data_IF_103774606446
#
_entry.id   IF_103774606446
#
_cell.length_a   1.000
_cell.length_b   1.000
_cell.length_c   1.000
_cell.angle_alpha   90.00
_cell.angle_beta   90.00
_cell.angle_gamma   90.00
#
_symmetry.space_group_name_H-M   'P 1'
#
loop_
_entity.id
_entity.type
_entity.pdbx_description
1 polymer ?
#
# COMPACT_ATOMS: atom_id res chain seq x y z
N UNK A 1 -34.38 -22.80 58.37
CA UNK A 1 -33.31 -22.01 58.52
C UNK A 1 -32.99 -20.67 57.47
N UNK A 2 -32.72 -19.73 58.21
CA UNK A 2 -33.44 -18.29 57.15
C UNK A 2 -31.91 -17.99 57.01
N UNK A 3 -31.65 -17.87 56.09
CA UNK A 3 -30.78 -16.87 55.55
C UNK A 3 -30.72 -15.53 54.82
N UNK A 4 -29.89 -14.72 55.94
CA UNK A 4 -30.08 -12.95 55.89
C UNK A 4 -29.88 -12.31 54.60
N UNK A 5 -29.84 -11.79 54.16
CA UNK A 5 -29.89 -10.85 53.27
C UNK A 5 -28.60 -9.44 53.79
N UNK A 6 -27.30 -9.63 53.04
CA UNK A 6 -26.14 -8.74 53.60
C UNK A 6 -25.99 -7.91 52.62
N UNK A 7 -26.43 -6.67 53.31
CA UNK A 7 -26.40 -4.87 52.29
C UNK A 7 -25.52 -5.20 51.41
N UNK A 8 -25.43 -4.49 50.49
CA UNK A 8 -24.47 -3.85 49.55
C UNK A 8 -24.13 -2.70 49.62
N UNK A 9 -22.80 -2.11 50.15
CA UNK A 9 -22.38 -0.75 50.26
C UNK A 9 -22.79 0.37 49.53
N UNK A 10 -23.28 1.36 49.65
CA UNK A 10 -23.91 2.69 48.81
C UNK A 10 -22.29 3.61 48.28
N UNK A 11 -21.45 2.92 47.58
CA UNK A 11 -20.14 3.34 46.89
C UNK A 11 -20.58 3.51 45.29
N UNK A 12 -21.07 2.89 45.01
CA UNK A 12 -21.12 3.23 42.83
C UNK A 12 -21.61 4.67 42.70
N UNK A 13 -22.01 5.83 43.04
CA UNK A 13 -22.65 6.81 42.65
C UNK A 13 -21.47 8.27 42.56
N UNK A 14 -20.08 7.84 42.97
CA UNK A 14 -18.85 8.92 42.47
C UNK A 14 -18.17 8.77 41.18
N UNK A 15 -18.26 7.53 40.82
CA UNK A 15 -17.35 7.21 39.47
C UNK A 15 -18.46 7.75 37.85
N UNK A 16 -19.37 8.71 37.76
CA UNK A 16 -19.96 9.19 36.97
C UNK A 16 -19.51 10.35 36.66
N UNK A 17 -19.00 11.32 37.60
CA UNK A 17 -18.25 12.50 37.43
C UNK A 17 -16.25 12.49 37.13
N UNK A 18 -16.36 11.42 37.34
CA UNK A 18 -14.80 11.03 36.84
C UNK A 18 -14.45 11.07 35.51
N UNK A 19 -15.55 9.80 35.23
CA UNK A 19 -15.20 9.63 34.07
C UNK A 19 -16.30 10.49 32.62
N UNK A 20 -16.98 11.83 33.07
CA UNK A 20 -17.24 13.11 32.67
C UNK A 20 -16.13 13.89 32.63
N UNK A 21 -15.18 13.84 33.83
CA UNK A 21 -13.82 14.71 33.71
C UNK A 21 -13.23 14.53 33.05
N UNK A 22 -12.72 13.03 32.79
CA UNK A 22 -11.81 12.45 31.59
C UNK A 22 -12.01 12.57 30.34
N UNK A 23 -13.66 12.28 29.75
CA UNK A 23 -14.18 12.44 28.56
C UNK A 23 -13.92 14.19 28.19
N UNK A 24 -14.14 14.88 29.25
CA UNK A 24 -13.41 16.02 29.14
C UNK A 24 -12.34 16.30 28.35
N UNK A 25 -11.58 16.21 29.52
CA UNK A 25 -10.03 16.32 29.45
C UNK A 25 -9.80 15.21 27.95
N UNK A 26 -10.22 14.45 27.45
CA UNK A 26 -9.69 14.07 26.05
C UNK A 26 -10.08 15.00 25.30
N UNK A 27 -11.23 15.66 25.09
CA UNK A 27 -11.46 16.26 23.83
C UNK A 27 -10.88 17.46 23.84
N UNK A 28 -10.51 17.99 25.28
CA UNK A 28 -9.67 19.40 25.00
C UNK A 28 -8.40 18.85 24.86
N UNK A 29 -7.57 18.13 24.72
CA UNK A 29 -6.64 18.02 24.01
C UNK A 29 -6.61 17.42 22.55
N UNK A 30 -7.65 17.15 21.96
CA UNK A 30 -8.05 17.02 20.40
C UNK A 30 -8.42 18.57 19.74
N UNK A 31 -7.95 19.50 20.41
CA UNK A 31 -8.14 20.52 19.21
C UNK A 31 -6.88 21.44 19.46
N UNK A 32 -6.05 21.67 17.87
CA UNK A 32 -5.68 22.21 17.70
C UNK A 32 -6.20 24.08 17.47
N UNK A 33 -5.62 24.86 18.08
CA UNK A 33 -6.23 26.53 17.82
C UNK A 33 -6.26 27.25 16.68
N UNK A 34 -5.81 26.37 15.54
CA UNK A 34 -6.24 27.10 14.04
C UNK A 34 -7.20 26.27 13.27
N UNK A 35 -8.34 25.44 13.69
CA UNK A 35 -9.25 25.00 12.92
C UNK A 35 -10.26 25.85 12.71
N UNK A 36 -10.11 27.01 11.56
CA UNK A 36 -11.85 27.18 11.83
C UNK A 36 -13.09 26.21 11.43
N UNK A 37 -13.99 27.04 12.32
CA UNK A 37 -15.18 26.38 12.10
C UNK A 37 -15.68 26.03 10.54
N UNK A 38 -16.00 24.88 9.96
CA UNK A 38 -16.22 24.33 8.96
C UNK A 38 -15.85 22.42 9.19
N UNK A 39 -17.17 22.17 8.93
CA UNK A 39 -17.26 20.85 8.81
C UNK A 39 -17.04 19.70 9.52
N UNK A 40 -17.76 19.06 10.27
CA UNK A 40 -17.30 17.85 10.83
C UNK A 40 -16.74 17.06 10.26
N UNK A 41 -15.29 17.05 9.49
CA UNK A 41 -14.23 15.92 8.77
C UNK A 41 -14.18 14.42 9.53
N UNK A 42 -14.87 13.87 8.77
CA UNK A 42 -15.16 12.16 9.22
C UNK A 42 -13.54 12.16 8.96
N UNK A 43 -13.11 12.14 10.37
CA UNK A 43 -11.47 11.30 9.83
C UNK A 43 -11.58 9.98 9.57
N UNK A 44 -11.28 9.64 8.54
CA UNK A 44 -10.67 8.27 7.63
C UNK A 44 -9.61 7.53 8.19
N UNK A 45 -10.43 6.38 8.71
CA UNK A 45 -9.15 5.24 9.31
C UNK A 45 -8.43 4.90 7.92
N UNK A 46 -7.45 4.00 8.31
CA UNK A 46 -6.74 2.85 7.44
C UNK A 46 -7.97 2.37 6.76
N UNK A 47 -7.71 1.87 5.01
CA UNK A 47 -8.78 0.76 4.87
C UNK A 47 -8.11 -0.19 4.33
N UNK A 48 -8.97 -1.21 4.16
CA UNK A 48 -7.87 -2.56 3.32
C UNK A 48 -8.04 -2.22 1.89
N UNK A 49 -7.58 -3.13 1.65
CA UNK A 49 -7.18 -3.20 -0.13
C UNK A 49 -7.93 -3.86 -0.67
N UNK A 50 -9.32 -4.63 -0.30
CA UNK A 50 -10.13 -5.72 -0.56
C UNK A 50 -11.05 -4.78 -1.49
N UNK A 51 -11.92 -4.00 -0.83
CA UNK A 51 -13.22 -3.44 -1.15
C UNK A 51 -12.30 -2.09 -2.74
N UNK A 52 -11.54 -1.68 -1.84
CA UNK A 52 -10.36 -0.90 -3.15
C UNK A 52 -9.91 -1.11 -4.62
N UNK A 53 -10.20 -2.05 -4.06
CA UNK A 53 -9.22 -3.16 -5.60
C UNK A 53 -10.72 -3.91 -6.28
N UNK A 54 -11.68 -4.35 -5.70
CA UNK A 54 -12.77 -4.58 -6.31
C UNK A 54 -13.66 -3.59 -6.61
N UNK A 55 -13.54 -1.87 -6.48
CA UNK A 55 -13.80 -1.12 -6.77
C UNK A 55 -13.26 -0.49 -8.37
N UNK A 56 -12.15 -0.83 -7.74
CA UNK A 56 -10.93 -0.38 -9.14
C UNK A 56 -11.20 -1.56 -10.12
N UNK A 57 -11.20 -2.78 -10.50
CA UNK A 57 -11.69 -3.62 -11.61
C UNK A 57 -13.02 -3.41 -12.00
N UNK A 58 -14.51 -2.61 -10.80
CA UNK A 58 -15.37 -2.74 -11.32
C UNK A 58 -15.62 -1.33 -12.21
N UNK A 59 -14.52 -0.38 -11.99
CA UNK A 59 -14.52 0.79 -12.13
C UNK A 59 -13.73 1.01 -13.32
N UNK A 60 -12.95 0.00 -14.04
CA UNK A 60 -12.08 -0.13 -14.93
C UNK A 60 -10.81 0.74 -14.95
N UNK A 61 -10.25 0.81 -13.62
CA UNK A 61 -9.24 1.99 -13.04
C UNK A 61 -8.67 1.15 -12.29
N UNK A 62 -6.72 1.98 -12.14
CA UNK A 62 -5.79 1.26 -10.88
C UNK A 62 -5.86 1.91 -10.32
N UNK A 63 -5.61 1.04 -8.76
CA UNK A 63 -4.97 2.02 -7.45
C UNK A 63 -3.34 2.04 -7.76
N UNK A 64 -3.02 3.71 -7.76
CA UNK A 64 -1.29 3.15 -7.65
C UNK A 64 -1.11 3.30 -5.77
N UNK A 65 0.18 2.25 -6.03
CA UNK A 65 1.19 1.67 -4.70
C UNK A 65 2.45 1.67 -4.94
N UNK A 66 2.76 3.14 -3.91
CA UNK A 66 3.86 3.74 -3.87
C UNK A 66 4.54 3.81 -2.47
N UNK A 67 5.70 3.13 -2.45
CA UNK A 67 6.62 2.70 -2.25
C UNK A 67 7.26 4.09 -1.04
N UNK A 68 6.73 3.96 -0.30
CA UNK A 68 7.16 5.12 0.92
C UNK A 68 8.56 4.73 2.09
N UNK A 69 9.52 5.58 1.69
CA UNK A 69 10.90 5.57 2.50
C UNK A 69 10.60 6.25 3.84
N UNK A 70 10.59 6.98 4.13
CA UNK A 70 10.41 8.16 5.07
C UNK A 70 9.08 8.97 5.48
N UNK A 71 9.13 9.72 5.89
CA UNK A 71 7.78 10.72 6.44
C UNK A 71 7.57 11.46 4.86
N UNK A 72 8.96 11.82 4.27
CA UNK A 72 8.33 12.93 3.39
C UNK A 72 8.08 12.19 2.16
N UNK A 73 7.79 11.33 1.92
CA UNK A 73 7.17 10.38 0.90
C UNK A 73 5.89 9.98 1.72
N UNK A 74 5.90 9.71 1.83
CA UNK A 74 4.17 9.49 2.97
C UNK A 74 3.72 11.18 3.17
N UNK A 75 3.96 11.91 2.95
CA UNK A 75 3.36 13.20 3.03
C UNK A 75 3.12 14.16 1.46
N UNK A 76 4.32 13.48 0.64
CA UNK A 76 4.08 13.81 -0.85
C UNK A 76 2.76 13.09 -1.23
N UNK A 77 3.14 11.56 -0.79
CA UNK A 77 1.72 10.50 -1.72
C UNK A 77 0.63 11.32 -1.12
N UNK A 78 0.63 11.51 -0.28
CA UNK A 78 -0.89 11.87 0.46
C UNK A 78 -1.67 13.25 -0.13
N UNK A 79 -0.47 13.95 -0.42
CA UNK A 79 -0.75 15.46 -1.19
C UNK A 79 -1.15 15.38 -2.37
N UNK A 80 -0.89 14.09 -3.31
CA UNK A 80 -1.03 14.40 -4.88
C UNK A 80 -2.49 13.35 -4.60
N UNK A 81 -2.37 12.34 -3.54
CA UNK A 81 -3.69 11.57 -3.45
C UNK A 81 -4.77 12.79 -3.59
N UNK A 82 -5.11 13.62 -2.35
CA UNK A 82 -5.95 14.55 -2.16
C UNK A 82 -6.23 15.57 -3.04
N UNK A 83 -5.27 15.82 -4.14
CA UNK A 83 -5.21 16.78 -4.72
C UNK A 83 -5.94 16.47 -5.90
N UNK A 84 -5.58 14.93 -6.07
CA UNK A 84 -6.15 13.94 -7.35
C UNK A 84 -7.67 13.59 -6.72
N UNK A 85 -7.74 13.32 -5.54
CA UNK A 85 -9.11 13.14 -4.79
C UNK A 85 -9.24 11.44 -5.49
N UNK A 86 -7.85 10.60 -5.66
CA UNK A 86 -7.63 9.23 -5.75
C UNK A 86 -7.50 8.39 -4.44
N UNK A 87 -8.15 7.42 -4.47
CA UNK A 87 -7.53 6.04 -3.48
C UNK A 87 -6.17 5.74 -3.89
N UNK A 88 -5.41 5.44 -2.69
CA UNK A 88 -3.45 5.31 -2.88
C UNK A 88 -3.71 3.95 -1.48
N UNK A 89 -2.72 3.16 -2.18
CA UNK A 89 -1.65 2.26 -1.68
C UNK A 89 -0.46 2.93 -1.16
N UNK A 90 -0.48 3.02 0.16
CA UNK A 90 1.14 3.30 0.35
C UNK A 90 2.14 2.19 1.07
N UNK A 91 3.27 1.27 0.81
CA UNK A 91 3.45 0.59 0.72
C UNK A 91 4.89 0.41 1.28
N UNK A 92 5.32 -0.68 1.94
CA UNK A 92 6.73 -0.73 2.53
C UNK A 92 7.29 -1.84 2.00
N UNK A 93 8.52 -2.19 1.55
CA UNK A 93 9.22 -3.57 1.22
C UNK A 93 10.13 -4.24 2.53
N UNK A 94 10.79 -5.66 2.66
CA UNK A 94 11.30 -5.79 3.91
C UNK A 94 12.58 -5.07 3.51
N UNK A 95 13.20 -4.58 2.62
CA UNK A 95 14.46 -3.35 3.07
C UNK A 95 14.25 -2.23 3.59
N UNK A 96 12.99 -1.62 3.33
CA UNK A 96 12.40 -0.71 4.03
C UNK A 96 12.15 -0.93 5.25
N UNK A 97 11.71 -1.92 5.82
CA UNK A 97 11.01 -1.76 6.89
C UNK A 97 12.51 -2.40 7.79
N UNK A 98 13.75 -2.98 7.32
CA UNK A 98 14.72 -2.85 7.74
C UNK A 98 15.08 -1.82 8.35
N UNK A 99 15.03 -0.83 7.92
CA UNK A 99 15.61 0.83 7.89
C UNK A 99 15.06 1.04 9.41
N UNK A 100 13.50 0.80 9.60
CA UNK A 100 12.94 2.06 10.33
C UNK A 100 12.38 1.26 11.35
N UNK A 101 11.60 -0.35 11.03
CA UNK A 101 10.50 -0.77 11.48
C UNK A 101 9.56 -0.44 10.97
N UNK A 102 8.40 -1.84 10.82
CA UNK A 102 7.10 -1.52 11.06
C UNK A 102 5.85 -1.00 11.93
N UNK A 103 6.28 -0.62 13.00
CA UNK A 103 5.73 0.61 13.64
C UNK A 103 5.91 2.06 13.65
N UNK A 104 6.92 1.80 13.22
CA UNK A 104 7.15 3.53 12.94
C UNK A 104 6.40 4.02 10.99
N UNK A 105 6.50 2.97 10.18
CA UNK A 105 5.78 3.22 9.38
C UNK A 105 3.82 2.92 9.30
N UNK A 106 3.50 2.38 10.24
CA UNK A 106 2.16 2.05 10.74
C UNK A 106 1.97 3.60 11.16
N UNK A 107 2.68 4.02 12.17
CA UNK A 107 2.66 5.05 13.27
C UNK A 107 2.13 6.51 12.27
N UNK A 108 3.33 6.78 10.98
CA UNK A 108 3.12 7.78 9.93
C UNK A 108 1.98 7.52 8.81
N UNK A 109 1.75 6.83 8.43
CA UNK A 109 0.54 6.03 7.59
C UNK A 109 -0.76 6.17 8.06
N UNK A 110 -0.73 5.74 9.43
CA UNK A 110 -2.17 5.41 10.11
C UNK A 110 -1.90 7.06 10.65
N UNK A 111 -1.22 8.05 11.35
CA UNK A 111 -1.24 9.90 11.08
C UNK A 111 -1.84 10.42 9.95
N UNK A 112 -1.44 9.92 8.52
CA UNK A 112 -1.73 10.76 7.41
C UNK A 112 -3.13 10.34 7.09
N UNK A 113 -3.18 9.25 7.41
CA UNK A 113 -5.09 8.03 6.62
C UNK A 113 -5.95 8.87 7.62
N UNK A 114 -5.47 9.32 9.07
CA UNK A 114 -6.61 9.78 9.97
C UNK A 114 -6.79 11.51 9.74
N UNK A 115 -6.51 11.80 8.41
CA UNK A 115 -6.46 13.07 7.97
C UNK A 115 -6.68 13.67 6.59
N UNK A 116 -6.54 12.46 5.70
CA UNK A 116 -7.23 11.78 4.40
C UNK A 116 -9.14 12.15 4.52
N UNK A 117 -9.13 12.84 3.32
CA UNK A 117 -10.36 12.75 2.70
C UNK A 117 -10.48 11.92 1.59
N UNK A 118 -9.43 11.06 1.51
CA UNK A 118 -9.57 9.74 0.42
C UNK A 118 -8.69 8.81 1.19
N UNK A 119 -9.28 7.67 0.63
CA UNK A 119 -9.02 6.12 1.12
C UNK A 119 -7.61 5.55 1.25
N UNK A 120 -6.78 5.62 2.10
CA UNK A 120 -5.54 4.91 2.23
C UNK A 120 -5.90 3.72 3.11
N UNK A 121 -4.87 2.58 2.11
CA UNK A 121 -4.32 1.38 3.02
C UNK A 121 -2.69 1.73 3.28
N UNK A 122 -2.50 0.77 3.72
CA UNK A 122 -1.08 0.36 4.23
C UNK A 122 -0.49 -1.22 4.16
N UNK A 123 0.17 -1.40 2.98
CA UNK A 123 0.49 -2.64 2.58
C UNK A 123 1.72 -3.25 2.81
N UNK A 124 2.32 -4.33 3.00
CA UNK A 124 3.51 -5.14 3.16
C UNK A 124 3.58 -5.17 1.55
N UNK A 125 4.55 -4.58 1.14
CA UNK A 125 5.00 -5.39 -0.40
C UNK A 125 6.51 -6.23 -0.43
N UNK A 126 6.32 -7.32 -0.97
CA UNK A 126 6.81 -8.22 -1.34
C UNK A 126 7.58 -8.89 0.46
N UNK A 127 6.42 -9.17 0.98
CA UNK A 127 6.89 -9.92 2.34
C UNK A 127 7.61 -11.30 2.18
N UNK A 128 9.01 -11.46 2.87
CA UNK A 128 10.39 -12.52 2.62
C UNK A 128 9.35 -13.69 3.40
N UNK A 129 8.45 -14.05 3.59
CA UNK A 129 8.13 -15.34 4.34
C UNK A 129 6.38 -15.25 5.57
N UNK A 130 6.54 -16.50 5.87
CA UNK A 130 5.12 -15.99 6.54
C UNK A 130 5.56 -15.02 8.18
N UNK A 131 6.36 -15.19 8.89
CA UNK A 131 6.14 -14.49 10.08
C UNK A 131 6.47 -13.30 9.64
N UNK A 132 6.92 -12.56 8.51
CA UNK A 132 7.14 -11.17 8.23
C UNK A 132 5.75 -10.86 7.91
N UNK A 133 5.02 -11.33 7.42
CA UNK A 133 3.22 -11.43 7.17
C UNK A 133 2.59 -10.87 8.53
N UNK A 134 3.13 -12.26 9.29
CA UNK A 134 2.36 -12.02 10.71
C UNK A 134 2.71 -11.14 11.35
N UNK A 135 4.04 -10.12 11.50
CA UNK A 135 4.59 -9.12 12.30
C UNK A 135 3.76 -7.66 11.88
N UNK A 136 3.55 -7.74 10.23
CA UNK A 136 2.55 -6.93 9.69
C UNK A 136 1.30 -6.55 10.51
N UNK A 137 0.38 -7.68 10.05
CA UNK A 137 -0.70 -7.97 10.46
C UNK A 137 -0.90 -7.06 12.07
N UNK A 138 -0.03 -7.90 13.04
CA UNK A 138 0.27 -7.35 14.52
C UNK A 138 0.39 -6.07 14.81
N UNK A 139 0.62 -5.64 13.64
CA UNK A 139 1.16 -4.42 13.76
C UNK A 139 0.27 -3.39 13.35
N UNK A 140 -0.38 -3.67 12.66
CA UNK A 140 -1.86 -2.85 11.97
C UNK A 140 -1.59 -2.42 10.18
N UNK A 141 -0.92 -3.34 10.04
CA UNK A 141 -0.73 -3.49 8.04
C UNK A 141 -2.59 -3.87 7.77
N UNK A 142 -2.84 -2.85 6.65
CA UNK A 142 -4.05 -3.62 6.53
C UNK A 142 -4.18 -4.27 5.06
N UNK A 143 -3.30 -4.57 4.53
CA UNK A 143 -2.68 -5.62 3.54
C UNK A 143 -1.52 -6.17 3.24
N UNK A 144 -1.11 -7.61 3.19
CA UNK A 144 -0.09 -7.82 2.86
C UNK A 144 0.55 -8.55 1.55
N UNK A 145 1.26 -8.42 1.12
CA UNK A 145 1.66 -9.68 -0.07
C UNK A 145 2.95 -10.42 0.42
N UNK A 146 2.24 -11.68 0.37
CA UNK A 146 3.52 -12.47 0.50
C UNK A 146 4.18 -13.05 -0.88
N UNK A 147 5.25 -12.91 -0.83
CA UNK A 147 6.43 -13.54 -2.35
C UNK A 147 6.43 -14.72 -2.13
N UNK A 148 6.03 -15.76 -2.57
CA UNK A 148 6.74 -17.14 -3.12
C UNK A 148 6.81 -17.45 -4.90
N UNK A 149 7.45 -16.17 -5.23
CA UNK A 149 7.40 -16.39 -6.98
C UNK A 149 9.03 -17.07 -6.87
N UNK A 150 9.67 -17.04 -5.94
CA UNK A 150 11.07 -17.94 -6.39
C UNK A 150 10.95 -19.43 -5.86
N UNK A 151 10.03 -19.49 -5.11
CA UNK A 151 9.67 -21.02 -5.18
C UNK A 151 8.89 -22.14 -6.07
N UNK A 152 8.98 -23.48 -6.10
CA UNK A 152 8.22 -24.21 -6.56
C UNK A 152 6.69 -24.01 -6.40
N UNK A 153 6.21 -23.88 -7.55
CA UNK A 153 4.58 -23.72 -7.68
C UNK A 153 3.37 -24.37 -6.70
N UNK A 154 4.25 -26.06 -5.99
CA UNK A 154 3.90 -26.49 -4.94
C UNK A 154 3.96 -25.30 -3.39
N UNK A 155 5.25 -25.07 -3.40
CA UNK A 155 5.54 -24.51 -2.37
C UNK A 155 5.26 -22.89 -2.16
N UNK A 156 4.84 -22.28 -3.42
CA UNK A 156 4.20 -20.98 -3.28
C UNK A 156 2.74 -21.03 -2.94
N UNK A 157 2.35 -21.96 -3.83
CA UNK A 157 0.68 -22.50 -2.88
C UNK A 157 0.53 -22.89 -1.63
N UNK A 158 1.69 -23.43 -1.15
CA UNK A 158 1.66 -23.88 0.22
C UNK A 158 1.74 -22.46 1.18
N UNK A 159 2.62 -21.47 0.97
CA UNK A 159 3.18 -20.55 1.86
C UNK A 159 1.81 -19.25 1.17
N UNK A 160 1.63 -18.98 0.68
CA UNK A 160 0.88 -18.13 -0.15
C UNK A 160 -0.58 -18.70 1.00
N UNK A 161 -1.09 -20.13 1.14
CA UNK A 161 -2.45 -20.36 1.70
C UNK A 161 -2.40 -19.87 2.93
N UNK A 162 -1.10 -20.29 4.10
CA UNK A 162 -0.87 -20.17 5.12
C UNK A 162 -1.06 -18.97 5.52
N UNK A 163 -0.86 -17.83 4.49
CA UNK A 163 -0.55 -16.19 5.13
C UNK A 163 -2.19 -15.95 4.34
N UNK A 164 -2.56 -16.64 3.32
CA UNK A 164 -4.33 -16.27 3.65
C UNK A 164 -5.48 -16.24 3.68
N UNK A 165 -4.95 -17.76 4.82
CA UNK A 165 -6.35 -18.07 5.80
C UNK A 165 -5.76 -17.56 7.01
N UNK A 166 -4.51 -16.98 7.53
CA UNK A 166 -4.50 -15.82 8.74
C UNK A 166 -4.87 -14.78 8.17
N UNK A 167 -4.82 -14.19 7.26
CA UNK A 167 -5.26 -13.26 6.72
C UNK A 167 -6.62 -12.70 6.82
N UNK A 168 -7.41 -13.55 6.10
CA UNK A 168 -8.99 -14.77 5.89
C UNK A 168 -9.42 -14.35 7.83
N UNK A 169 -8.43 -14.81 8.37
CA UNK A 169 -9.19 -15.12 10.24
C UNK A 169 -9.05 -13.61 10.76
N UNK A 170 -8.02 -12.35 10.13
CA UNK A 170 -8.06 -11.18 10.90
C UNK A 170 -8.71 -10.14 9.85
N UNK A 171 -9.19 -10.29 9.12
CA UNK A 171 -9.78 -9.41 7.94
C UNK A 171 -9.03 -8.61 7.01
N UNK A 172 -8.02 -9.06 6.72
CA UNK A 172 -6.90 -8.68 5.99
C UNK A 172 -6.50 -9.29 4.85
N UNK A 173 -6.56 -8.41 3.40
CA UNK A 173 -6.13 -9.10 2.29
C UNK A 173 -5.08 -9.01 2.13
N UNK A 174 -4.86 -10.62 1.51
CA UNK A 174 -3.14 -10.84 1.09
C UNK A 174 -3.56 -10.80 -0.52
N UNK A 175 -2.75 -10.18 -1.04
CA UNK A 175 -1.61 -10.20 -2.12
C UNK A 175 -0.85 -11.68 -2.60
N UNK A 176 -0.82 -12.30 -3.52
CA UNK A 176 0.59 -12.73 -3.68
C UNK A 176 1.07 -12.98 -4.95
N UNK A 177 2.04 -13.31 -5.47
CA UNK A 177 2.91 -13.29 -6.85
C UNK A 177 3.06 -15.09 -7.55
N UNK A 178 2.74 -14.69 -9.14
CA UNK A 178 2.80 -16.13 -9.94
C UNK A 178 3.46 -15.40 -11.01
N UNK A 179 4.87 -16.48 -11.13
CA UNK A 179 5.41 -15.93 -12.09
C UNK A 179 6.64 -14.93 -11.60
N UNK A 180 7.82 -14.50 -12.52
CA UNK A 180 9.02 -14.15 -11.95
C UNK A 180 8.59 -12.65 -12.68
N UNK A 181 8.44 -11.72 -11.81
CA UNK A 181 9.07 -10.32 -12.29
C UNK A 181 10.65 -10.18 -12.13
N UNK A 182 11.22 -9.93 -13.26
CA UNK A 182 12.80 -9.36 -13.34
C UNK A 182 13.35 -8.88 -12.95
N UNK A 183 14.54 -8.51 -12.70
CA UNK A 183 15.26 -7.21 -12.10
C UNK A 183 15.33 -7.64 -10.72
N UNK A 184 15.50 -6.66 -9.94
CA UNK A 184 16.20 -6.87 -8.74
C UNK A 184 14.78 -5.38 -7.75
N UNK A 185 14.46 -6.11 -6.68
CA UNK A 185 13.61 -5.40 -5.21
C UNK A 185 14.32 -5.24 -4.37
N UNK A 186 14.29 -4.02 -4.04
CA UNK A 186 15.44 -3.91 -3.34
C UNK A 186 16.75 -4.24 -2.71
N UNK A 187 16.75 -4.97 -1.14
CA UNK A 187 17.27 -6.28 -1.06
C UNK A 187 17.32 -7.67 -1.27
N UNK A 188 16.12 -8.03 -2.66
CA UNK A 188 16.03 -9.26 -2.91
C UNK A 188 16.90 -10.12 -3.63
N UNK A 189 16.90 -10.90 -3.92
CA UNK A 189 17.62 -11.96 -4.79
C UNK A 189 17.31 -11.10 -6.07
N UNK A 190 18.34 -10.77 -7.32
CA UNK A 190 18.40 -10.44 -8.49
C UNK A 190 17.07 -11.56 -9.56
N UNK A 191 16.45 -11.13 -10.10
CA UNK A 191 15.97 -12.26 -11.30
C UNK A 191 16.70 -12.28 -12.72
N UNK A 192 17.70 -13.09 -12.87
CA UNK A 192 18.61 -12.61 -14.41
C UNK A 192 17.58 -13.87 -15.92
N UNK A 193 17.35 -12.81 -16.59
CA UNK A 193 17.28 -13.69 -17.98
C UNK A 193 16.13 -12.99 -18.35
N UNK A 194 15.33 -13.77 -18.81
CA UNK A 194 13.83 -13.80 -19.41
C UNK A 194 12.98 -14.67 -18.77
N UNK A 195 11.97 -13.18 -17.54
CA UNK A 195 11.18 -13.86 -16.95
C UNK A 195 9.79 -14.96 -17.53
N UNK A 196 9.79 -16.10 -17.09
CA UNK A 196 8.37 -16.78 -18.15
C UNK A 196 7.18 -16.04 -18.07
N UNK A 197 5.90 -15.80 -18.77
CA UNK A 197 5.10 -15.35 -18.34
C UNK A 197 4.34 -16.03 -17.64
N UNK A 198 2.84 -15.49 -16.98
CA UNK A 198 2.76 -16.31 -15.60
C UNK A 198 1.33 -16.88 -16.78
N UNK A 199 1.05 -18.24 -16.21
CA UNK A 199 0.40 -18.98 -17.30
C UNK A 199 -1.11 -19.19 -16.73
N UNK A 200 -2.08 -18.84 -17.73
CA UNK A 200 -3.48 -18.51 -17.31
C UNK A 200 -4.39 -19.89 -16.61
N UNK A 201 -4.10 -20.89 -17.21
CA UNK A 201 -4.22 -21.97 -16.09
C UNK A 201 -3.55 -22.39 -14.82
N UNK A 202 -2.26 -22.18 -14.70
CA UNK A 202 -1.43 -21.98 -13.26
C UNK A 202 -2.12 -20.95 -12.87
N UNK A 203 -2.40 -19.67 -12.97
CA UNK A 203 -3.24 -18.83 -12.35
C UNK A 203 -4.57 -18.85 -11.80
N UNK A 204 -5.04 -19.69 -12.54
CA UNK A 204 -6.38 -20.41 -12.18
C UNK A 204 -6.25 -20.97 -10.83
N UNK A 205 -5.82 -22.30 -11.23
CA UNK A 205 -5.39 -23.29 -9.76
C UNK A 205 -4.34 -22.77 -8.60
N UNK A 206 -3.67 -21.65 -8.84
CA UNK A 206 -3.34 -21.28 -7.65
C UNK A 206 -4.44 -20.27 -6.79
N UNK A 207 -4.71 -19.35 -8.03
CA UNK A 207 -5.93 -18.51 -7.29
C UNK A 207 -6.78 -19.36 -6.11
N UNK A 208 -7.67 -20.37 -7.04
CA UNK A 208 -8.13 -21.38 -6.09
C UNK A 208 -7.82 -22.29 -5.49
N UNK A 209 -6.83 -22.42 -4.93
CA UNK A 209 -6.24 -23.45 -3.98
C UNK A 209 -5.48 -22.21 -3.10
N UNK A 210 -5.09 -21.19 -3.08
CA UNK A 210 -4.15 -20.46 -2.16
C UNK A 210 -5.42 -19.88 -1.99
N UNK A 211 -6.64 -19.15 -2.49
CA UNK A 211 -7.38 -17.91 -1.81
C UNK A 211 -7.32 -16.78 -1.43
N UNK A 212 -5.83 -16.12 -2.21
CA UNK A 212 -5.61 -15.00 -2.34
C UNK A 212 -6.40 -14.03 -2.33
N UNK A 213 -6.43 -12.46 -2.09
CA UNK A 213 -7.48 -11.74 -2.65
C UNK A 213 -7.40 -10.49 -3.97
N UNK A 214 -5.75 -10.54 -4.03
CA UNK A 214 -5.46 -10.08 -5.67
C UNK A 214 -4.04 -10.90 -5.67
N UNK A 215 -4.10 -10.98 -7.15
CA UNK A 215 -2.23 -11.23 -8.10
C UNK A 215 -1.32 -10.95 -8.44
N UNK A 216 -0.40 -11.13 -8.05
CA UNK A 216 0.33 -10.19 -9.56
C UNK A 216 1.43 -10.86 -10.41
N UNK A 217 1.35 -10.92 -11.26
CA UNK A 217 1.04 -11.39 -12.67
C UNK A 217 2.72 -11.06 -13.54
N UNK A 218 3.46 -11.72 -13.98
CA UNK A 218 4.59 -12.02 -15.01
C UNK A 218 4.19 -11.71 -16.00
N UNK A 219 4.33 -10.21 -16.47
CA UNK A 219 3.72 -9.71 -17.58
C UNK A 219 4.99 -9.24 -18.91
N UNK A 220 6.46 -9.44 -18.70
CA UNK A 220 7.63 -8.97 -19.29
C UNK A 220 8.01 -7.88 -18.72
N UNK A 221 7.34 -7.35 -17.39
CA UNK A 221 8.09 -6.39 -16.79
C UNK A 221 9.60 -6.64 -15.73
N UNK A 222 10.22 -5.14 -15.20
CA UNK A 222 10.96 -5.84 -14.20
C UNK A 222 11.38 -4.86 -13.25
N UNK A 223 11.76 -5.14 -11.91
CA UNK A 223 11.96 -4.20 -11.01
C UNK A 223 13.06 -3.40 -11.16
N UNK A 224 13.41 -2.10 -10.31
CA UNK A 224 14.35 -1.34 -10.63
C UNK A 224 14.67 -0.31 -11.97
N UNK A 225 15.73 -0.54 -12.23
CA UNK A 225 16.05 0.85 -13.74
C UNK A 225 16.42 -0.35 -14.94
N UNK A 226 15.55 -0.11 -16.11
CA UNK A 226 15.85 -0.80 -17.13
C UNK A 226 17.23 -0.94 -17.70
N UNK A 227 17.66 -1.53 -18.31
CA UNK A 227 18.69 -1.42 -19.22
C UNK A 227 17.62 -2.17 -20.61
N UNK A 228 17.16 -2.19 -20.89
CA UNK A 228 16.12 -2.87 -22.49
C UNK A 228 14.83 -2.16 -22.49
N UNK A 229 14.32 -1.71 -23.70
CA UNK A 229 13.07 -1.07 -23.69
C UNK A 229 11.83 -1.82 -22.71
N UNK A 230 11.38 -1.55 -22.02
CA UNK A 230 10.17 -2.59 -21.08
C UNK A 230 8.95 -2.58 -22.19
N UNK A 231 8.36 -4.14 -21.61
CA UNK A 231 7.54 -4.17 -22.92
C UNK A 231 6.31 -4.64 -21.78
N UNK A 232 4.99 -5.00 -22.00
CA UNK A 232 3.94 -5.75 -21.59
C UNK A 232 3.52 -6.52 -21.84
N UNK A 233 3.55 -7.62 -22.45
CA UNK A 233 2.73 -8.47 -23.02
C UNK A 233 1.12 -8.54 -22.43
N UNK A 234 0.51 -7.39 -23.52
CA UNK A 234 -0.87 -7.26 -23.41
C UNK A 234 -2.48 -8.80 -23.41
N UNK A 235 -1.48 -9.56 -24.27
CA UNK A 235 -2.47 -11.05 -24.01
C UNK A 235 -2.39 -11.50 -23.19
N UNK A 236 -1.31 -11.59 -22.30
CA UNK A 236 -1.45 -12.33 -21.24
C UNK A 236 -2.03 -12.06 -20.15
N UNK A 237 -1.98 -10.68 -20.33
CA UNK A 237 -2.95 -9.64 -19.35
C UNK A 237 -4.19 -9.62 -19.25
N UNK A 238 -5.10 -9.93 -20.40
CA UNK A 238 -6.32 -10.39 -20.38
C UNK A 238 -6.81 -11.70 -20.84
N UNK A 239 -5.82 -12.47 -21.60
CA UNK A 239 -6.09 -14.20 -20.87
C UNK A 239 -6.13 -14.43 -19.11
N UNK A 240 -5.25 -13.96 -18.35
CA UNK A 240 -5.68 -13.98 -16.79
C UNK A 240 -6.84 -13.39 -16.06
N UNK A 241 -7.23 -12.01 -16.88
CA UNK A 241 -7.99 -11.76 -16.34
C UNK A 241 -9.55 -12.65 -16.82
N UNK A 242 -9.19 -13.37 -17.83
CA UNK A 242 -10.50 -14.03 -18.49
C UNK A 242 -10.32 -15.04 -17.67
N UNK A 243 -9.91 -15.17 -16.86
CA UNK A 243 -9.39 -17.06 -15.99
C UNK A 243 -8.99 -16.26 -14.77
N UNK A 244 -9.28 -15.25 -14.25
CA UNK A 244 -9.58 -15.14 -12.59
C UNK A 244 -10.50 -13.92 -11.93
N UNK A 245 -11.08 -14.34 -11.30
CA UNK A 245 -11.53 -13.11 -10.67
C UNK A 245 -11.32 -12.08 -9.57
N UNK A 246 -10.34 -12.75 -8.94
CA UNK A 246 -9.42 -11.71 -8.19
C UNK A 246 -8.43 -10.32 -8.96
N UNK A 247 -8.97 -9.42 -8.31
CA UNK A 247 -7.75 -8.08 -8.97
C UNK A 247 -6.72 -8.47 -9.40
N UNK A 248 -6.06 -8.35 -10.66
CA UNK A 248 -4.86 -8.24 -10.90
C UNK A 248 -3.62 -7.07 -10.57
N UNK A 249 -2.23 -7.22 -10.03
CA UNK A 249 -1.97 -6.49 -9.90
C UNK A 249 -0.31 -6.24 -10.97
N UNK A 250 0.18 -5.50 -11.35
CA UNK A 250 1.62 -5.13 -12.33
C UNK A 250 2.82 -4.80 -11.29
N UNK A 251 3.54 -5.18 -11.25
CA UNK A 251 4.96 -5.29 -10.63
C UNK A 251 6.13 -4.77 -11.88
N UNK A 252 7.03 -3.86 -10.92
CA UNK A 252 8.31 -3.55 -12.16
C UNK A 252 7.97 -2.58 -12.94
N UNK A 253 7.17 -1.40 -12.86
CA UNK A 253 6.72 -0.05 -13.68
C UNK A 253 7.57 0.35 -13.90
N UNK A 254 7.83 1.36 -12.88
CA UNK A 254 8.85 2.56 -13.01
C UNK A 254 10.19 2.48 -14.54
N UNK A 255 9.76 2.78 -15.22
CA UNK A 255 10.34 3.30 -16.70
C UNK A 255 9.33 2.52 -17.76
N UNK A 256 8.55 2.10 -17.34
CA UNK A 256 7.74 1.52 -17.80
C UNK A 256 6.85 2.51 -19.36
N UNK A 257 6.60 2.70 -20.41
CA UNK A 257 5.90 4.20 -20.89
C UNK A 257 4.12 3.74 -20.65
N UNK A 258 4.08 4.98 -20.38
CA UNK A 258 2.39 5.40 -20.19
C UNK A 258 1.44 5.02 -20.69
N UNK A 259 1.52 4.65 -21.78
CA UNK A 259 0.32 3.92 -22.25
C UNK A 259 0.38 2.49 -22.74
N UNK A 260 1.27 1.98 -21.89
CA UNK A 260 1.57 0.33 -22.21
C UNK A 260 0.65 -0.34 -20.79
N UNK A 261 1.41 0.47 -19.79
CA UNK A 261 0.42 0.69 -18.45
C UNK A 261 -0.99 1.03 -18.59
N UNK A 262 -1.65 2.13 -19.07
CA UNK A 262 -2.86 2.48 -19.42
C UNK A 262 -3.53 1.08 -20.02
N UNK A 263 -2.92 0.81 -21.41
CA UNK A 263 -3.57 -0.05 -21.56
C UNK A 263 -3.92 -1.37 -20.74
N UNK A 264 -2.89 -1.90 -19.92
CA UNK A 264 -2.91 -3.15 -19.06
C UNK A 264 -4.20 -2.70 -18.25
N UNK A 265 -3.95 -1.44 -17.48
CA UNK A 265 -5.11 -1.37 -16.44
C UNK A 265 -6.55 -1.57 -17.76
N UNK A 266 -6.58 -1.03 -18.76
CA UNK A 266 -8.22 -1.34 -19.62
C UNK A 266 -8.27 -3.17 -19.77
N UNK A 267 -6.88 -4.08 -19.88
CA UNK A 267 -6.98 -5.24 -19.76
C UNK A 267 -7.24 -5.82 -18.50
N UNK A 268 -7.35 -4.98 -17.24
CA UNK A 268 -7.99 -5.83 -16.10
C UNK A 268 -6.73 -5.64 -14.93
N UNK A 269 -5.54 -4.73 -15.18
CA UNK A 269 -4.78 -4.13 -14.10
C UNK A 269 -5.76 -3.56 -13.22
N UNK A 270 -5.74 -3.58 -11.60
CA UNK A 270 -5.95 -2.81 -10.56
C UNK A 270 -5.54 -2.53 -9.60
N UNK A 271 -3.94 -2.77 -9.86
CA UNK A 271 -2.72 -2.51 -8.40
C UNK A 271 -2.10 -1.82 -9.35
N UNK A 272 -1.36 -0.89 -8.96
CA UNK A 272 0.33 -0.80 -9.94
C UNK A 272 1.35 -0.15 -8.85
N UNK A 273 2.41 -1.17 -9.19
CA UNK A 273 3.73 -0.46 -7.69
C UNK A 273 4.65 0.44 -8.48
N UNK A 274 4.88 1.24 -7.51
CA UNK A 274 5.90 2.45 -7.98
C UNK A 274 6.90 2.31 -7.23
N UNK A 275 8.04 2.31 -7.16
CA UNK A 275 8.82 2.44 -6.30
C UNK A 275 10.51 3.38 -7.04
N UNK A 276 10.97 2.92 -7.45
CA UNK A 276 12.37 3.40 -8.10
C UNK A 276 12.25 4.77 -8.75
N UNK A 277 11.25 5.24 -9.62
CA UNK A 277 11.15 6.48 -9.77
C UNK A 277 10.57 7.75 -8.70
N UNK A 278 9.96 7.43 -7.31
CA UNK A 278 9.58 7.88 -6.47
C UNK A 278 11.11 8.35 -5.68
N UNK A 279 12.00 7.57 -5.41
CA UNK A 279 13.19 7.76 -5.25
C UNK A 279 13.86 8.59 -6.00
N UNK A 280 14.31 8.08 -7.36
CA UNK A 280 14.52 8.96 -8.12
C UNK A 280 14.36 10.77 -7.99
N UNK A 281 12.95 10.73 -8.21
CA UNK A 281 12.25 11.75 -8.36
C UNK A 281 12.61 13.11 -6.73
N UNK A 282 12.44 12.06 -5.55
CA UNK A 282 12.85 12.82 -4.09
C UNK A 282 14.42 13.25 -4.53
N UNK A 283 15.34 11.95 -4.50
CA UNK A 283 16.49 12.48 -4.57
C UNK A 283 17.01 13.73 -5.56
N UNK A 284 16.47 13.82 -7.06
CA UNK A 284 16.56 14.60 -7.82
C UNK A 284 16.59 15.85 -7.63
N UNK A 285 15.20 16.21 -6.65
CA UNK A 285 14.57 17.78 -6.23
C UNK A 285 15.86 18.15 -5.14
N UNK A 286 15.85 17.06 -3.97
CA UNK A 286 16.88 16.77 -2.68
C UNK A 286 18.16 18.24 -3.37
N UNK A 287 18.95 16.79 -4.50
CA UNK A 287 20.47 17.40 -4.49
C UNK A 287 20.38 19.01 -5.70
N UNK A 288 19.32 18.86 -6.86
CA UNK A 288 18.87 20.41 -7.12
C UNK A 288 18.87 21.26 -6.37
N UNK A 289 18.16 21.26 -5.22
CA UNK A 289 18.29 22.71 -4.01
C UNK A 289 19.63 22.39 -3.43
N UNK A 290 20.13 21.38 -3.28
CA UNK A 290 21.61 21.48 -2.55
C UNK A 290 22.49 22.07 -3.54
N UNK A 291 22.60 21.51 -4.89
CA UNK A 291 23.23 22.35 -5.95
C UNK A 291 23.38 23.86 -5.68
N UNK A 292 22.18 24.26 -5.87
CA UNK A 292 21.90 25.53 -5.92
C UNK A 292 21.79 26.68 -4.55
N UNK A 293 22.08 26.24 -3.27
CA UNK A 293 22.31 26.21 -2.32
C UNK A 293 23.09 25.89 -1.16
N UNK A 294 24.56 25.44 -1.30
CA UNK A 294 25.65 25.02 -1.01
C UNK A 294 26.07 24.93 0.37
N UNK A 295 25.08 26.33 1.08
CA UNK A 295 25.55 26.89 2.68
C UNK A 295 24.26 26.43 2.98
N UNK A 296 23.14 25.45 2.62
CA UNK A 296 21.86 25.14 3.37
C UNK A 296 22.09 24.20 4.68
N UNK A 297 21.83 23.89 5.56
CA UNK A 297 22.67 23.12 6.99
C UNK A 297 20.39 22.77 7.56
N UNK A 298 20.12 23.85 6.89
CA UNK A 298 18.21 23.09 7.19
C UNK A 298 17.78 22.09 6.25
N UNK A 299 17.61 20.75 7.00
CA UNK A 299 17.46 19.82 6.51
C UNK A 299 15.78 19.68 5.77
N UNK A 300 14.95 20.53 6.42
CA UNK A 300 13.39 20.44 5.79
C UNK A 300 13.13 21.21 3.83
N UNK A 301 14.49 22.04 4.25
CA UNK A 301 14.70 23.25 2.47
C UNK A 301 14.76 21.53 1.36
N UNK A 302 15.50 21.55 1.38
CA UNK A 302 15.71 20.14 0.42
C UNK A 302 14.67 19.48 0.37
N UNK A 303 14.64 18.73 1.50
CA UNK A 303 13.43 17.83 1.97
C UNK A 303 12.15 17.98 1.00
N UNK A 304 11.57 19.29 0.99
CA UNK A 304 10.33 20.08 0.56
C UNK A 304 10.21 20.02 -1.17
N UNK A 305 11.87 19.83 -1.66
CA UNK A 305 11.81 20.05 -3.32
C UNK A 305 11.78 18.64 -3.65
N UNK A 306 12.30 17.85 -3.03
CA UNK A 306 12.59 16.28 -3.19
C UNK A 306 10.69 16.10 -3.02
N UNK A 307 9.62 15.94 -2.11
CA UNK A 307 8.21 15.98 -1.81
C UNK A 307 7.67 16.48 -2.94
N UNK A 308 8.09 18.04 -3.50
CA UNK A 308 7.20 18.41 -4.51
C UNK A 308 7.60 17.66 -6.07
N UNK A 309 8.85 17.13 -6.11
CA UNK A 309 8.85 16.10 -7.12
C UNK A 309 8.07 14.86 -7.10
N UNK A 310 8.36 14.08 -5.84
CA UNK A 310 7.63 13.00 -5.84
C UNK A 310 5.70 13.70 -6.13
N UNK A 311 5.45 14.78 -5.37
CA UNK A 311 3.99 14.92 -5.27
C UNK A 311 3.55 15.07 -6.81
N UNK A 312 4.40 15.71 -7.50
CA UNK A 312 3.76 16.11 -9.01
C UNK A 312 4.12 14.54 -10.01
N UNK A 313 4.69 13.67 -9.76
CA UNK A 313 4.83 12.46 -10.35
C UNK A 313 3.72 12.10 -10.09
N UNK A 314 3.40 11.38 -8.74
CA UNK A 314 2.70 10.79 -8.40
C UNK A 314 0.81 11.14 -9.11
N UNK A 315 0.59 12.42 -9.20
CA UNK A 315 -0.69 12.92 -9.87
C UNK A 315 -0.34 12.37 -11.23
N UNK A 316 0.52 12.47 -11.55
CA UNK A 316 0.89 11.91 -13.06
C UNK A 316 0.44 10.25 -12.88
N UNK A 317 1.13 9.53 -12.46
CA UNK A 317 0.71 8.45 -12.30
C UNK A 317 -0.56 7.63 -11.84
N UNK A 318 -1.21 8.48 -10.99
CA UNK A 318 -2.50 8.59 -10.38
C UNK A 318 -3.62 8.98 -12.02
N UNK A 319 -3.31 10.27 -12.91
CA UNK A 319 -3.77 10.11 -13.87
C UNK A 319 -3.97 9.33 -15.23
N UNK A 320 -2.67 8.52 -15.20
CA UNK A 320 -2.60 7.54 -15.89
C UNK A 320 -3.31 6.09 -15.89
N UNK A 321 -3.43 5.67 -14.88
CA UNK A 321 -4.44 4.88 -14.25
C UNK A 321 -6.00 5.00 -13.83
N UNK A 322 -6.22 6.25 -14.35
CA UNK A 322 -7.74 6.71 -14.50
C UNK A 322 -8.41 6.52 -13.19
N UNK A 323 -7.42 6.73 -11.95
CA UNK A 323 -7.64 6.93 -10.57
C UNK A 323 -8.10 8.02 -10.00
N UNK A 324 -7.99 9.42 -10.94
CA UNK A 324 -8.16 10.66 -10.19
C UNK A 324 -10.13 10.43 -10.69
N UNK A 325 -10.67 11.39 -9.49
CA UNK A 325 -12.03 11.32 -9.00
C UNK A 325 -12.79 10.05 -8.25
N UNK A 326 -11.82 9.07 -7.81
CA UNK A 326 -12.34 7.63 -7.72
C UNK A 326 -12.18 7.28 -6.29
N UNK A 327 -12.21 8.18 -5.50
CA UNK A 327 -12.19 8.62 -3.95
C UNK A 327 -13.37 8.72 -3.23
N UNK A 328 -14.40 9.33 -4.04
CA UNK A 328 -15.67 9.78 -3.87
C UNK A 328 -16.90 8.16 -3.69
#
# INVERSE_FOLDING_TARGET
MTISRTCIPAEFHTMSAAKRKVKRLVNNYARCPDAGEGEEQTLMALVTTEKMLKDAQAGHYAVGAFNVENLEFVMAVLAAAEETKSPVIMQTTPGTIKTAGLDYFYGMVKAAAERASVPVALHLDHGDGYDRCMQAFRTGYTSVMIDGSHESFEDNIALTKSVADAGRAMGVPVEAELGKVGGKEDDGPAVEGESPYTDPAEAKEFVERTGCTSLAIGVGTSHGVYTSDPHIEQSVVKAIRDAVDVPLVLHGTSGVPDEQVAEAVKNGICKVNYATELRQAYTKGFMAYMAENPACFDPKKPAKEGMREITELVKIRMTNLNSVGKAE
#
